data_IF_033179850629
#
_entry.id   IF_033179850629
#
_cell.length_a   1.000
_cell.length_b   1.000
_cell.length_c   1.000
_cell.angle_alpha   90.00
_cell.angle_beta   90.00
_cell.angle_gamma   90.00
#
_symmetry.space_group_name_H-M   'P 1'
#
loop_
_entity.id
_entity.type
_entity.pdbx_description
1 polymer ?
#
# COMPACT_ATOMS: atom_id res chain seq x y z
N UNK A 1 3.82 -4.40 5.46
CA UNK A 1 3.02 -3.43 5.02
C UNK A 1 2.37 -4.29 3.46
N UNK A 2 1.33 -3.78 2.87
CA UNK A 2 0.72 -4.52 1.75
C UNK A 2 0.51 -3.26 0.81
N UNK A 3 0.01 -3.88 -0.39
CA UNK A 3 -0.74 -2.92 -1.54
C UNK A 3 -2.06 -3.79 -2.16
N UNK A 4 -3.08 -2.91 -2.14
CA UNK A 4 -4.46 -3.25 -2.22
C UNK A 4 -4.67 -2.58 -3.04
N UNK A 5 -6.06 -3.40 -4.21
CA UNK A 5 -6.65 -2.98 -4.90
C UNK A 5 -7.97 -3.39 -4.85
N UNK A 6 -8.11 -4.01 -3.60
CA UNK A 6 -9.98 -4.94 -3.09
C UNK A 6 -10.37 -4.43 -1.93
N UNK A 7 -11.69 -4.37 -1.66
CA UNK A 7 -11.65 -4.26 -0.71
C UNK A 7 -12.01 -5.25 0.57
N UNK A 8 -11.60 -6.86 -0.15
CA UNK A 8 -11.42 -7.80 0.66
C UNK A 8 -10.05 -7.58 1.23
N UNK A 9 -9.15 -7.53 0.46
CA UNK A 9 -7.37 -7.42 0.27
C UNK A 9 -7.47 -6.21 1.40
N UNK A 10 -7.83 -5.50 1.74
CA UNK A 10 -7.64 -4.20 2.31
C UNK A 10 -8.24 -4.52 3.62
N UNK A 11 -9.31 -5.13 3.81
CA UNK A 11 -9.70 -5.59 5.07
C UNK A 11 -8.53 -6.78 5.58
N UNK A 12 -8.25 -7.95 4.77
CA UNK A 12 -7.56 -8.96 5.11
C UNK A 12 -6.07 -8.72 5.55
N UNK A 13 -5.76 -7.10 5.22
CA UNK A 13 -4.06 -6.46 5.15
C UNK A 13 -4.46 -5.83 6.69
N UNK A 14 -5.06 -5.33 6.97
CA UNK A 14 -5.83 -4.74 8.24
C UNK A 14 -5.97 -5.69 9.53
N UNK A 15 -6.65 -6.96 9.09
CA UNK A 15 -6.76 -8.07 10.20
C UNK A 15 -5.31 -8.64 10.53
N UNK A 16 -4.60 -8.46 9.70
CA UNK A 16 -3.11 -9.15 9.70
C UNK A 16 -2.21 -8.09 10.06
N UNK A 17 -2.69 -7.15 10.82
CA UNK A 17 -2.14 -5.56 11.41
C UNK A 17 -1.20 -4.82 10.41
N UNK A 18 -1.06 -5.16 9.35
CA UNK A 18 -0.54 -4.50 7.93
C UNK A 18 -0.79 -3.23 8.00
N UNK A 19 0.17 -2.50 7.79
CA UNK A 19 0.22 -0.89 6.81
C UNK A 19 -0.80 -1.18 5.16
N UNK A 20 -1.89 -0.85 4.93
CA UNK A 20 -2.60 -1.21 3.65
C UNK A 20 -2.15 0.52 2.97
N UNK A 21 -1.44 0.18 1.12
CA UNK A 21 -1.29 1.22 0.39
C UNK A 21 -2.66 1.09 -0.74
N UNK A 22 -3.39 1.17 -0.66
CA UNK A 22 -4.30 1.06 -1.76
C UNK A 22 -4.08 1.63 -2.96
N UNK A 23 -4.24 1.26 -4.61
CA UNK A 23 -3.82 1.50 -5.72
C UNK A 23 -5.11 1.46 -6.67
N UNK A 24 -5.86 2.33 -7.19
CA UNK A 24 -6.60 3.08 -8.24
C UNK A 24 -7.35 3.31 -7.58
N UNK A 25 -8.45 3.91 -8.29
CA UNK A 25 -9.34 4.59 -7.77
C UNK A 25 -10.71 3.86 -6.94
N UNK A 26 -10.71 2.83 -7.35
CA UNK A 26 -11.79 2.03 -6.47
C UNK A 26 -11.12 1.48 -5.16
N UNK A 27 -9.79 1.60 -4.61
CA UNK A 27 -8.90 1.29 -3.14
C UNK A 27 -9.79 2.15 -2.20
N UNK A 28 -9.87 4.07 -2.41
CA UNK A 28 -10.53 4.77 -1.92
C UNK A 28 -11.69 4.65 -1.18
N UNK A 29 -12.17 4.19 -1.56
CA UNK A 29 -13.79 3.11 -1.30
C UNK A 29 -13.69 2.64 0.10
N UNK A 30 -12.57 1.75 0.20
CA UNK A 30 -12.20 0.85 1.21
C UNK A 30 -11.26 1.74 2.49
N UNK A 31 -10.85 2.72 2.38
CA UNK A 31 -10.60 3.68 3.26
C UNK A 31 -9.01 3.02 3.74
N UNK A 32 -8.17 2.48 2.73
CA UNK A 32 -6.62 2.16 3.48
C UNK A 32 -5.89 3.04 3.87
N UNK A 33 -4.47 2.86 4.30
CA UNK A 33 -4.16 4.21 5.24
C UNK A 33 -3.09 5.32 4.27
N UNK A 34 -3.01 4.86 2.65
CA UNK A 34 -2.89 6.00 1.64
C UNK A 34 -3.18 5.24 0.51
N UNK A 35 -3.29 5.97 -0.46
CA UNK A 35 -4.41 5.61 -1.68
C UNK A 35 -3.39 6.51 -3.09
N UNK A 36 -3.13 5.70 -3.82
CA UNK A 36 -1.88 6.11 -5.23
C UNK A 36 -2.86 5.83 -6.29
N UNK A 37 -2.76 6.30 -7.34
CA UNK A 37 -3.64 6.02 -8.73
C UNK A 37 -3.10 4.73 -9.24
N UNK A 38 -1.95 4.43 -9.04
CA UNK A 38 -1.41 3.22 -9.63
C UNK A 38 0.23 3.29 -9.44
N UNK A 39 1.35 1.82 -9.32
CA UNK A 39 2.56 1.69 -8.58
C UNK A 39 3.44 2.08 -9.46
N UNK A 40 3.25 3.36 -10.68
CA UNK A 40 4.20 4.48 -11.09
C UNK A 40 4.47 5.44 -9.94
N UNK A 41 3.71 5.38 -9.06
CA UNK A 41 4.03 6.22 -7.96
C UNK A 41 4.39 5.82 -6.70
N UNK A 42 4.79 4.71 -6.58
CA UNK A 42 5.32 4.05 -5.61
C UNK A 42 6.88 3.50 -5.93
N UNK A 43 8.34 4.55 -4.95
CA UNK A 43 9.25 4.46 -5.31
C UNK A 43 9.88 3.06 -4.23
N UNK A 44 10.77 1.67 -4.77
CA UNK A 44 11.39 0.88 -3.45
C UNK A 44 12.90 1.84 -3.56
N UNK A 45 13.77 1.78 -2.45
CA UNK A 45 14.74 1.58 -2.81
C UNK A 45 15.25 0.60 -1.47
N UNK A 46 16.46 0.04 -1.52
CA UNK A 46 17.28 -0.50 -0.32
C UNK A 46 17.91 -0.20 0.38
N UNK A 47 17.87 -0.18 1.83
CA UNK A 47 18.55 0.26 2.28
C UNK A 47 20.06 -0.34 2.62
N UNK A 48 21.00 0.41 3.25
CA UNK A 48 22.24 0.02 3.47
C UNK A 48 22.28 -1.05 4.71
N UNK A 49 21.27 -1.24 5.51
CA UNK A 49 21.02 -1.87 6.89
C UNK A 49 20.05 -3.07 6.47
N UNK A 50 19.57 -3.54 4.78
CA UNK A 50 18.70 -4.62 4.64
C UNK A 50 17.46 -4.08 4.78
N UNK A 51 17.11 -2.67 5.43
CA UNK A 51 15.71 -2.45 4.98
C UNK A 51 15.56 -2.10 3.79
N UNK A 52 13.92 -1.73 3.84
CA UNK A 52 13.29 -1.41 2.08
C UNK A 52 12.66 -0.07 2.49
N UNK A 53 12.88 1.00 1.77
CA UNK A 53 12.58 2.18 1.90
C UNK A 53 11.35 2.25 0.84
N UNK A 54 10.25 2.29 1.33
CA UNK A 54 8.75 3.07 0.04
C UNK A 54 8.92 4.52 0.24
N UNK A 55 8.73 5.14 -1.22
CA UNK A 55 8.31 6.21 -1.40
C UNK A 55 6.92 6.37 -2.06
N UNK A 56 5.69 7.11 -1.33
CA UNK A 56 4.43 6.97 -2.38
C UNK A 56 4.46 8.46 -2.42
N UNK A 57 3.45 8.76 -3.54
CA UNK A 57 3.28 10.19 -3.66
C UNK A 57 2.42 10.36 -4.95
#
# INVERSE_FOLDING_TARGET
MVFEDSGAGVAAGRAAGMRVIGIGPRAAAHRPDAVVPDLTRVRVRAGEDGTIQLHVG
#
